data_IF_477517094102
#
_entry.id   IF_477517094102
#
_cell.length_a   1.000
_cell.length_b   1.000
_cell.length_c   1.000
_cell.angle_alpha   90.00
_cell.angle_beta   90.00
_cell.angle_gamma   90.00
#
_symmetry.space_group_name_H-M   'P 1'
#
loop_
_entity.id
_entity.type
_entity.pdbx_description
1 polymer ?
#
# COMPACT_ATOMS: atom_id res chain seq x y z
N UNK A 1 -9.78 -18.91 -6.26
CA UNK A 1 -10.37 -18.82 -4.64
C UNK A 1 -10.18 -18.40 -3.49
N UNK A 2 -9.09 -18.19 -3.11
CA UNK A 2 -8.76 -17.25 -1.76
C UNK A 2 -9.56 -15.87 -2.25
N UNK A 3 -9.46 -14.87 -2.79
CA UNK A 3 -10.52 -13.52 -3.19
C UNK A 3 -11.97 -13.93 -2.78
N UNK A 4 -12.22 -14.79 -2.39
CA UNK A 4 -14.00 -14.88 -2.31
C UNK A 4 -14.26 -15.32 -0.76
N UNK A 5 -13.29 -15.79 -0.23
CA UNK A 5 -13.49 -16.03 1.37
C UNK A 5 -13.34 -14.60 2.05
N UNK A 6 -12.77 -13.49 1.68
CA UNK A 6 -12.21 -12.29 2.69
C UNK A 6 -13.59 -11.26 2.08
N UNK A 7 -14.39 -12.08 0.58
CA UNK A 7 -15.67 -10.77 0.45
C UNK A 7 -16.82 -11.14 1.31
N UNK A 8 -17.07 -12.49 2.06
CA UNK A 8 -17.89 -12.62 3.03
C UNK A 8 -18.76 -11.84 3.99
N UNK A 9 -17.25 -11.41 4.94
CA UNK A 9 -17.30 -10.74 6.09
C UNK A 9 -16.90 -8.67 5.85
N UNK A 10 -16.95 -8.55 4.73
CA UNK A 10 -16.69 -6.79 4.86
C UNK A 10 -17.61 -5.98 5.38
N UNK A 11 -17.18 -5.85 6.33
CA UNK A 11 -17.99 -4.89 7.75
C UNK A 11 -18.01 -4.03 6.98
N UNK A 12 -19.42 -3.23 7.63
CA UNK A 12 -19.52 -2.14 6.81
C UNK A 12 -19.16 -0.96 6.40
N UNK A 13 -17.70 -1.21 7.59
CA UNK A 13 -16.36 -0.31 7.57
C UNK A 13 -15.65 -0.51 6.48
N UNK A 14 -15.55 -1.54 6.08
CA UNK A 14 -14.39 -1.71 5.20
C UNK A 14 -15.17 -1.45 3.88
N UNK A 15 -16.57 -1.54 3.27
CA UNK A 15 -16.87 -0.81 2.40
C UNK A 15 -17.25 0.73 2.50
N UNK A 16 -16.87 1.26 4.04
CA UNK A 16 -17.57 2.89 4.00
C UNK A 16 -15.74 3.43 3.41
N UNK A 17 -14.59 2.90 4.20
CA UNK A 17 -13.08 2.55 3.92
C UNK A 17 -13.02 2.45 2.25
N UNK A 18 -13.56 1.89 1.30
CA UNK A 18 -12.67 1.49 -0.08
C UNK A 18 -13.87 2.87 -0.79
N UNK A 19 -15.28 3.30 0.12
CA UNK A 19 -15.72 4.52 -0.79
C UNK A 19 -15.04 5.78 -0.53
N UNK A 20 -14.92 6.03 0.75
CA UNK A 20 -14.12 7.08 1.26
C UNK A 20 -12.53 7.24 0.80
N UNK A 21 -11.71 5.81 0.09
CA UNK A 21 -10.52 6.10 -0.51
C UNK A 21 -11.23 6.49 -1.85
N UNK A 22 -11.80 6.05 -2.89
CA UNK A 22 -12.48 6.30 -3.93
C UNK A 22 -12.45 7.84 -3.97
N UNK A 23 -13.30 8.29 -3.24
CA UNK A 23 -14.03 9.72 -2.78
C UNK A 23 -12.62 10.64 -2.26
N UNK A 24 -12.01 10.62 -1.58
CA UNK A 24 -10.79 11.72 -1.19
C UNK A 24 -9.44 11.44 -1.86
N UNK A 25 -9.49 10.58 -2.57
CA UNK A 25 -8.20 10.09 -3.31
C UNK A 25 -8.07 10.78 -4.54
N UNK A 26 -9.20 11.30 -5.07
CA UNK A 26 -9.48 11.84 -6.58
C UNK A 26 -9.70 13.39 -6.60
N UNK A 27 -8.22 13.70 -7.78
CA UNK A 27 -8.56 15.19 -7.82
C UNK A 27 -9.78 16.18 -7.54
N UNK A 28 -10.57 15.54 -7.86
CA UNK A 28 -12.51 16.12 -8.19
C UNK A 28 -12.41 16.47 -6.89
N UNK A 29 -12.31 15.97 -5.78
CA UNK A 29 -12.43 16.54 -4.07
C UNK A 29 -12.08 17.54 -4.14
N UNK A 30 -10.67 17.81 -4.52
CA UNK A 30 -9.72 18.85 -4.23
C UNK A 30 -10.09 20.13 -4.95
N UNK A 31 -10.52 19.80 -6.62
CA UNK A 31 -11.34 20.75 -7.46
C UNK A 31 -12.80 21.21 -6.54
N UNK A 32 -13.78 20.13 -6.12
CA UNK A 32 -14.96 20.80 -5.78
C UNK A 32 -14.81 22.15 -4.51
N UNK A 33 -13.62 21.36 -3.19
CA UNK A 33 -13.57 22.18 -2.27
C UNK A 33 -12.91 23.59 -2.89
N UNK A 34 -11.81 23.73 -4.04
CA UNK A 34 -11.34 24.65 -4.07
C UNK A 34 -12.23 25.68 -4.82
N UNK A 35 -13.32 25.73 -5.73
CA UNK A 35 -14.42 26.04 -6.29
C UNK A 35 -15.37 26.54 -5.13
N UNK A 36 -15.34 25.70 -3.85
CA UNK A 36 -16.79 26.45 -3.04
C UNK A 36 -16.12 27.28 -2.09
N UNK A 37 -14.59 27.09 -2.05
CA UNK A 37 -13.65 28.30 -1.42
C UNK A 37 -13.56 29.59 -1.88
N UNK A 38 -13.72 29.55 -3.27
CA UNK A 38 -13.33 30.58 -4.46
C UNK A 38 -14.65 31.06 -4.15
N UNK A 39 -15.85 30.72 -4.54
CA UNK A 39 -17.45 30.84 -4.51
C UNK A 39 -17.69 31.56 -3.31
N UNK A 40 -16.99 31.02 -2.36
CA UNK A 40 -17.43 31.65 -0.59
C UNK A 40 -16.80 32.95 -0.08
N UNK A 41 -15.38 32.83 -1.09
CA UNK A 41 -14.63 34.28 -1.11
C UNK A 41 -15.20 35.44 -1.85
N UNK A 42 -15.56 35.35 -3.14
CA UNK A 42 -16.45 35.94 -3.81
C UNK A 42 -17.51 36.67 -3.59
N UNK A 43 -18.47 35.72 -2.89
CA UNK A 43 -19.57 35.98 -2.53
C UNK A 43 -19.16 37.10 -1.26
N UNK A 44 -18.69 36.72 -0.58
CA UNK A 44 -18.11 37.54 0.59
C UNK A 44 -17.35 38.81 0.60
N UNK A 45 -16.46 39.06 -0.71
CA UNK A 45 -15.82 40.11 -0.79
C UNK A 45 -16.70 41.40 -1.04
N UNK A 46 -17.63 41.41 -0.98
CA UNK A 46 -18.95 42.64 -1.25
C UNK A 46 -18.89 42.77 -3.04
N UNK A 47 -18.55 42.30 -3.98
CA UNK A 47 -18.53 42.78 -5.45
C UNK A 47 -19.79 42.42 -5.94
N UNK A 48 -21.09 42.14 -4.66
CA UNK A 48 -22.46 41.97 -4.99
C UNK A 48 -23.41 43.39 -4.36
N UNK A 49 -24.31 44.29 -5.06
CA UNK A 49 -24.77 45.49 -4.40
C UNK A 49 -26.11 44.34 -3.99
N UNK A 50 -26.38 44.87 -2.70
CA UNK A 50 -27.53 43.94 -1.92
C UNK A 50 -27.37 42.70 -1.03
N UNK A 51 -26.22 42.10 -0.95
CA UNK A 51 -25.85 41.02 0.18
C UNK A 51 -25.09 41.20 0.96
N UNK A 52 -26.25 41.09 2.51
CA UNK A 52 -25.21 41.58 3.54
C UNK A 52 -23.75 40.79 3.67
N UNK A 53 -22.69 41.21 4.57
CA UNK A 53 -21.53 40.52 4.32
C UNK A 53 -21.69 39.77 5.51
N UNK A 54 -21.92 38.12 5.62
CA UNK A 54 -22.45 37.63 6.32
C UNK A 54 -20.71 37.02 7.18
N UNK A 55 -20.04 37.01 6.17
CA UNK A 55 -18.54 37.00 7.14
C UNK A 55 -17.18 37.83 6.90
N UNK A 56 -17.44 38.96 7.63
CA UNK A 56 -16.64 39.67 7.45
C UNK A 56 -15.11 39.28 7.55
N UNK A 57 -14.05 40.36 6.71
CA UNK A 57 -12.41 39.94 7.03
C UNK A 57 -11.85 39.69 8.49
N UNK A 58 -11.37 38.95 9.10
CA UNK A 58 -10.45 37.87 8.77
C UNK A 58 -11.33 36.62 7.91
N UNK A 59 -12.60 36.49 7.88
CA UNK A 59 -13.66 34.92 7.18
C UNK A 59 -13.10 33.86 8.84
N UNK A 60 -13.71 34.06 9.93
CA UNK A 60 -14.14 33.44 11.28
C UNK A 60 -14.43 31.92 11.04
N UNK A 61 -15.46 32.04 10.48
CA UNK A 61 -16.72 31.07 10.02
C UNK A 61 -16.26 30.03 9.00
N UNK A 62 -15.59 30.55 7.95
CA UNK A 62 -14.97 29.57 6.75
C UNK A 62 -13.69 28.97 7.41
N UNK A 63 -12.84 29.44 8.07
CA UNK A 63 -11.29 29.36 8.68
C UNK A 63 -12.03 27.99 9.83
N UNK A 64 -12.91 28.03 10.89
CA UNK A 64 -13.24 27.50 11.31
C UNK A 64 -13.99 25.79 10.88
N UNK A 65 -14.72 26.15 10.17
CA UNK A 65 -15.10 25.03 8.79
C UNK A 65 -13.87 24.56 8.46
N UNK A 66 -13.21 24.79 7.74
CA UNK A 66 -12.02 24.59 6.95
C UNK A 66 -11.20 23.48 7.90
N UNK A 67 -10.92 23.86 8.85
CA UNK A 67 -10.33 23.44 10.84
C UNK A 67 -10.60 22.35 10.40
N UNK A 68 -11.84 22.08 10.91
CA UNK A 68 -12.54 21.19 11.73
C UNK A 68 -12.25 20.03 10.16
N UNK A 69 -12.96 20.27 8.80
CA UNK A 69 -12.76 19.75 7.60
C UNK A 69 -11.82 18.84 7.46
N UNK A 70 -10.51 19.72 7.78
CA UNK A 70 -9.49 18.87 7.80
C UNK A 70 -9.08 18.05 8.70
N UNK A 71 -9.17 18.25 9.94
CA UNK A 71 -8.79 17.39 10.74
C UNK A 71 -10.02 15.77 10.68
N UNK A 72 -10.99 16.20 10.03
CA UNK A 72 -11.98 14.68 9.51
C UNK A 72 -11.15 14.34 8.38
N UNK A 73 -10.81 14.93 7.51
CA UNK A 73 -10.15 14.15 6.37
C UNK A 73 -8.82 13.40 6.21
N UNK A 74 -8.00 14.28 7.81
CA UNK A 74 -6.73 13.57 7.97
C UNK A 74 -6.80 12.33 8.51
N UNK A 75 -8.02 11.92 9.69
CA UNK A 75 -8.44 10.87 10.55
C UNK A 75 -8.48 10.03 9.38
N UNK A 76 -9.60 10.19 8.17
CA UNK A 76 -9.85 9.11 7.34
C UNK A 76 -8.76 8.41 6.35
N UNK A 77 -8.29 9.64 6.28
CA UNK A 77 -6.58 9.40 5.48
C UNK A 77 -5.64 8.67 6.35
N UNK A 78 -5.84 8.66 7.62
CA UNK A 78 -4.75 7.54 7.98
C UNK A 78 -5.35 6.67 8.46
N UNK A 79 -6.57 6.40 8.73
CA UNK A 79 -6.98 4.81 8.87
C UNK A 79 -7.19 4.50 7.24
N UNK A 80 -7.50 4.66 6.14
CA UNK A 80 -7.19 4.27 5.11
C UNK A 80 -5.89 4.03 5.08
N UNK A 81 -4.88 4.88 5.03
CA UNK A 81 -3.24 4.34 5.36
C UNK A 81 -3.05 3.29 6.11
N UNK A 82 -3.17 3.31 7.46
CA UNK A 82 -2.82 2.06 8.57
C UNK A 82 -3.46 0.96 7.67
N UNK A 83 -4.47 0.98 7.19
CA UNK A 83 -5.45 -0.47 6.54
C UNK A 83 -4.60 -0.98 5.40
N UNK A 84 -4.05 -0.28 4.18
CA UNK A 84 -3.71 -0.26 3.10
C UNK A 84 -2.00 -0.58 3.56
N UNK A 85 -1.06 -0.04 4.83
CA UNK A 85 0.25 -0.78 5.32
C UNK A 85 0.18 -1.94 6.03
N UNK A 86 -1.02 -2.70 6.48
CA UNK A 86 -1.39 -4.27 6.75
C UNK A 86 -1.60 -5.04 5.54
N UNK A 87 -2.04 -4.79 4.52
CA UNK A 87 -2.61 -5.34 3.56
C UNK A 87 -0.96 -5.52 2.86
N UNK A 88 -0.20 -4.07 3.05
CA UNK A 88 1.18 -4.49 2.00
C UNK A 88 2.55 -5.41 2.61
N UNK A 89 2.28 -5.38 4.00
CA UNK A 89 2.69 -6.35 4.89
C UNK A 89 2.82 -7.47 4.85
N UNK A 90 1.57 -7.74 4.98
CA UNK A 90 1.13 -8.95 4.78
C UNK A 90 1.42 -9.58 3.49
N UNK A 91 1.40 -8.93 2.66
CA UNK A 91 1.64 -9.28 0.83
C UNK A 91 3.13 -9.67 1.13
N UNK A 92 4.24 -8.84 1.73
CA UNK A 92 5.39 -8.73 1.72
C UNK A 92 6.09 -9.89 2.08
N UNK A 93 5.31 -10.37 3.32
CA UNK A 93 5.06 -11.48 4.21
C UNK A 93 5.29 -12.76 3.59
N UNK A 94 4.23 -13.07 2.41
CA UNK A 94 3.75 -13.81 1.95
C UNK A 94 4.83 -14.15 0.22
N UNK A 95 4.89 -13.25 -0.31
CA UNK A 95 5.87 -12.77 -1.37
C UNK A 95 7.13 -13.46 -1.20
N UNK A 96 7.57 -12.91 0.27
CA UNK A 96 9.35 -13.75 1.02
C UNK A 96 8.67 -15.38 0.83
N UNK A 97 7.71 -15.52 1.62
CA UNK A 97 7.45 -16.88 1.73
C UNK A 97 7.22 -17.77 0.58
N UNK A 98 6.87 -17.73 -0.13
CA UNK A 98 6.86 -18.13 -2.02
C UNK A 98 7.95 -18.12 -2.33
N UNK A 99 8.92 -16.97 -1.90
CA UNK A 99 9.93 -16.95 -2.65
C UNK A 99 10.85 -18.08 -2.02
N UNK A 100 10.96 -18.28 -0.60
CA UNK A 100 12.12 -18.93 -0.13
C UNK A 100 11.23 -20.52 -0.20
N UNK A 101 10.49 -20.83 -0.46
CA UNK A 101 9.32 -22.13 -1.13
C UNK A 101 9.97 -22.33 -2.61
N UNK A 102 10.17 -21.46 -3.45
CA UNK A 102 10.53 -21.10 -5.05
C UNK A 102 11.73 -21.76 -4.62
N UNK A 103 12.75 -20.89 -3.95
CA UNK A 103 14.29 -21.24 -4.08
C UNK A 103 14.30 -22.67 -3.52
N UNK A 104 13.60 -23.33 -2.47
CA UNK A 104 14.26 -24.23 -2.01
C UNK A 104 13.29 -25.82 -3.09
N UNK A 105 12.04 -25.95 -3.77
CA UNK A 105 11.95 -26.33 -5.04
C UNK A 105 13.27 -26.38 -6.28
N UNK A 106 13.37 -25.30 -6.80
CA UNK A 106 14.52 -25.28 -7.78
C UNK A 106 16.03 -25.71 -7.16
N UNK A 107 15.73 -25.39 -5.98
CA UNK A 107 17.59 -26.47 -5.65
C UNK A 107 17.36 -27.92 -5.76
N UNK A 108 15.63 -28.71 -4.83
CA UNK A 108 15.72 -29.71 -5.49
C UNK A 108 15.69 -30.57 -6.79
N UNK A 109 15.17 -29.29 -7.36
CA UNK A 109 14.89 -30.00 -8.83
C UNK A 109 16.47 -29.75 -9.39
N UNK A 110 17.28 -29.16 -9.11
CA UNK A 110 19.11 -29.09 -9.21
C UNK A 110 19.38 -30.28 -8.96
N UNK A 111 19.30 -30.89 -7.92
CA UNK A 111 19.61 -31.92 -7.32
C UNK A 111 19.17 -33.08 -7.96
N UNK A 112 18.23 -33.22 -8.01
CA UNK A 112 17.16 -34.36 -8.71
C UNK A 112 17.78 -34.27 -10.49
N UNK A 113 17.95 -33.06 -11.48
CA UNK A 113 18.51 -33.57 -12.49
C UNK A 113 20.19 -33.90 -12.58
N UNK A 114 20.98 -32.89 -11.40
CA UNK A 114 22.51 -33.95 -11.06
C UNK A 114 22.40 -35.33 -10.69
N UNK A 115 21.71 -35.80 -10.44
CA UNK A 115 21.92 -37.00 -9.98
C UNK A 115 21.16 -38.21 -11.41
N UNK A 116 20.48 -37.63 -12.21
CA UNK A 116 19.71 -37.88 -12.93
C UNK A 116 21.06 -37.84 -13.96
N UNK A 117 22.13 -36.79 -14.42
CA UNK A 117 22.94 -36.45 -14.85
C UNK A 117 24.15 -37.33 -14.62
N UNK A 118 24.31 -37.64 -13.37
CA UNK A 118 25.52 -38.54 -13.06
C UNK A 118 24.78 -39.88 -13.43
N UNK A 119 23.52 -40.36 -13.10
CA UNK A 119 23.18 -41.99 -13.54
C UNK A 119 23.62 -42.18 -15.29
N UNK A 120 23.58 -40.95 -16.01
CA UNK A 120 23.91 -40.90 -17.57
C UNK A 120 25.00 -41.17 -17.80
N UNK A 121 26.21 -40.89 -16.95
CA UNK A 121 27.29 -40.78 -17.50
C UNK A 121 27.74 -39.53 -17.97
N UNK A 122 27.39 -38.56 -17.93
CA UNK A 122 27.32 -37.44 -18.52
C UNK A 122 27.96 -36.37 -17.25
N UNK A 123 28.38 -36.77 -16.08
CA UNK A 123 29.19 -36.18 -14.82
C UNK A 123 30.16 -35.33 -15.94
N UNK A 124 29.75 -33.74 -15.88
CA UNK A 124 31.14 -32.86 -16.33
C UNK A 124 32.15 -32.53 -14.87
N UNK A 125 32.97 -32.79 -14.68
CA UNK A 125 34.25 -33.42 -13.22
C UNK A 125 34.15 -32.02 -12.48
N UNK A 126 33.56 -30.73 -12.83
CA UNK A 126 34.35 -29.96 -12.43
C UNK A 126 32.98 -28.19 -13.02
N UNK A 127 32.11 -28.67 -12.66
CA UNK A 127 30.73 -27.33 -13.16
C UNK A 127 31.01 -26.85 -11.49
N UNK A 128 31.66 -25.86 -11.07
CA UNK A 128 31.85 -25.21 -10.09
C UNK A 128 30.50 -23.84 -10.05
N UNK A 129 29.63 -23.70 -11.19
CA UNK A 129 28.83 -22.73 -11.22
C UNK A 129 27.54 -23.92 -10.43
N UNK A 130 27.53 -25.04 -10.93
CA UNK A 130 26.10 -26.07 -10.21
C UNK A 130 26.45 -26.08 -9.10
N UNK A 131 27.94 -26.41 -8.39
CA UNK A 131 28.01 -26.61 -6.74
C UNK A 131 27.34 -25.04 -6.09
N UNK A 132 27.93 -23.75 -6.79
CA UNK A 132 27.25 -22.35 -6.38
C UNK A 132 25.71 -22.41 -6.16
N UNK A 133 25.34 -23.10 -7.39
CA UNK A 133 23.11 -23.26 -7.79
C UNK A 133 22.26 -24.13 -6.60
N UNK A 134 23.49 -24.88 -6.30
CA UNK A 134 23.05 -26.18 -5.12
C UNK A 134 23.38 -25.31 -3.79
N UNK A 135 23.94 -24.60 -3.53
CA UNK A 135 24.29 -23.59 -1.80
C UNK A 135 23.05 -22.84 -2.27
N UNK A 136 21.66 -23.34 -0.99
CA UNK A 136 21.25 -22.39 -0.47
C UNK A 136 21.17 -21.20 -0.20
N UNK A 137 20.44 -19.98 -0.78
CA UNK A 137 21.00 -18.59 0.03
C UNK A 137 20.57 -18.77 1.12
N UNK A 138 21.08 -18.61 2.31
CA UNK A 138 20.98 -19.06 4.14
C UNK A 138 20.04 -17.76 4.31
N UNK A 139 18.75 -18.07 3.97
CA UNK A 139 17.35 -16.68 4.53
C UNK A 139 18.10 -16.14 5.95
N UNK A 140 18.74 -17.18 7.17
CA UNK A 140 18.61 -16.89 8.47
C UNK A 140 20.18 -15.89 8.86
N UNK A 141 21.35 -15.91 7.31
CA UNK A 141 22.02 -14.70 7.02
C UNK A 141 21.77 -13.24 7.05
N UNK A 142 20.38 -13.60 6.01
CA UNK A 142 19.64 -11.90 5.28
C UNK A 142 19.12 -11.47 6.69
N UNK A 143 18.48 -12.72 7.31
CA UNK A 143 17.20 -11.84 8.46
C UNK A 143 18.32 -11.80 9.28
N UNK A 144 19.38 -11.92 9.90
CA UNK A 144 20.38 -11.28 10.81
C UNK A 144 21.19 -9.89 10.55
N UNK A 145 21.61 -10.08 9.34
CA UNK A 145 21.95 -8.94 8.46
C UNK A 145 20.47 -7.73 8.54
N UNK A 146 19.47 -8.14 8.58
CA UNK A 146 18.21 -6.85 8.51
C UNK A 146 17.82 -6.60 10.06
N UNK A 147 18.33 -7.77 11.05
CA UNK A 147 18.10 -7.26 12.45
C UNK A 147 18.89 -6.78 13.12
N UNK A 148 20.35 -6.54 12.32
CA UNK A 148 21.53 -5.46 12.95
C UNK A 148 21.58 -4.32 12.17
N UNK A 149 20.54 -4.19 11.14
CA UNK A 149 20.69 -2.55 10.61
C UNK A 149 18.99 -1.78 11.05
N UNK A 150 18.51 -2.47 11.99
CA UNK A 150 17.25 -1.76 12.61
C UNK A 150 17.49 -1.53 14.26
#
# INVERSE_FOLDING_TARGET
MFRTKLEKNKSRVDRFADFLRSYFGTVWFLAINAIVFLGWLLLNSGLIPNFPIFDPYPHGFLTTAVSLEAIFLSVIVLISQNRANQIDELREEIDLQINIKAEHEITRIINMLDEIHDHLGLASDDDAELAEMKQKTNISDIQNQLMRHK
#
